data_IF_365338739195
#
_entry.id   IF_365338739195
#
_cell.length_a   1.000
_cell.length_b   1.000
_cell.length_c   1.000
_cell.angle_alpha   90.00
_cell.angle_beta   90.00
_cell.angle_gamma   90.00
#
_symmetry.space_group_name_H-M   'P 1'
#
loop_
_entity.id
_entity.type
_entity.pdbx_description
1 polymer ?
#
# COMPACT_ATOMS: atom_id res chain seq x y z
N UNK A 1 -28.55 -16.06 -15.52
CA UNK A 1 -28.62 -17.30 -16.20
C UNK A 1 -29.40 -18.45 -15.16
N UNK A 2 -29.98 -19.37 -16.00
CA UNK A 2 -30.76 -20.76 -14.95
C UNK A 2 -29.60 -21.84 -15.43
N UNK A 3 -28.40 -21.85 -15.26
CA UNK A 3 -27.93 -22.80 -15.31
C UNK A 3 -26.23 -22.77 -14.65
N UNK A 4 -25.32 -24.19 -14.74
CA UNK A 4 -23.74 -23.89 -14.26
C UNK A 4 -23.02 -23.14 -15.37
N UNK A 5 -22.11 -22.17 -15.27
CA UNK A 5 -21.78 -21.75 -16.26
C UNK A 5 -20.28 -22.92 -16.62
N UNK A 6 -19.95 -22.88 -17.99
CA UNK A 6 -19.36 -23.97 -18.44
C UNK A 6 -18.21 -24.04 -18.48
N UNK A 7 -17.41 -22.56 -18.78
CA UNK A 7 -15.83 -22.57 -18.55
C UNK A 7 -15.89 -21.63 -17.40
N UNK A 8 -15.08 -22.54 -16.51
CA UNK A 8 -15.00 -21.37 -15.13
C UNK A 8 -13.63 -22.32 -14.57
N UNK A 9 -12.77 -21.41 -15.44
CA UNK A 9 -10.90 -21.68 -14.42
C UNK A 9 -11.12 -21.73 -12.75
N UNK A 10 -10.32 -23.10 -12.89
CA UNK A 10 -9.88 -23.09 -11.24
C UNK A 10 -9.35 -22.68 -10.38
N UNK A 11 -9.51 -21.78 -9.34
CA UNK A 11 -9.00 -21.13 -8.68
C UNK A 11 -7.78 -21.69 -7.68
N UNK A 12 -6.55 -20.96 -7.94
CA UNK A 12 -5.35 -21.33 -7.36
C UNK A 12 -5.19 -21.39 -6.21
N UNK A 13 -4.35 -22.17 -5.88
CA UNK A 13 -3.91 -22.17 -3.81
C UNK A 13 -3.51 -21.09 -3.24
N UNK A 14 -3.50 -20.34 -3.79
CA UNK A 14 -2.12 -18.73 -3.14
C UNK A 14 -3.35 -17.68 -4.01
N UNK A 15 -4.47 -17.83 -4.84
CA UNK A 15 -4.91 -16.73 -5.46
C UNK A 15 -6.22 -15.75 -4.87
N UNK A 16 -6.36 -14.10 -5.06
CA UNK A 16 -7.07 -13.70 -4.58
C UNK A 16 -8.40 -14.06 -5.00
N UNK A 17 -9.47 -13.89 -4.18
CA UNK A 17 -10.89 -13.79 -4.63
C UNK A 17 -11.55 -12.97 -6.05
N UNK A 18 -11.13 -11.84 -5.86
CA UNK A 18 -11.00 -10.95 -7.35
C UNK A 18 -10.34 -11.44 -8.33
N UNK A 19 -9.50 -11.68 -8.35
CA UNK A 19 -8.48 -12.64 -9.20
C UNK A 19 -9.18 -13.47 -10.13
N UNK A 20 -9.81 -14.29 -9.10
CA UNK A 20 -9.85 -15.47 -9.29
C UNK A 20 -11.31 -15.29 -9.74
N UNK A 21 -12.47 -14.91 -9.76
CA UNK A 21 -13.81 -14.21 -10.02
C UNK A 21 -13.42 -13.03 -11.67
N UNK A 22 -12.50 -12.54 -11.52
CA UNK A 22 -12.28 -11.48 -12.84
C UNK A 22 -11.41 -12.32 -13.96
N UNK A 23 -10.81 -13.49 -13.67
CA UNK A 23 -10.33 -14.60 -14.89
C UNK A 23 -12.12 -15.42 -15.37
N UNK A 24 -13.04 -15.77 -14.40
CA UNK A 24 -14.00 -16.19 -14.72
C UNK A 24 -14.53 -15.03 -15.41
N UNK A 25 -14.94 -14.11 -14.99
CA UNK A 25 -15.23 -12.85 -15.68
C UNK A 25 -15.01 -12.83 -17.21
N UNK A 26 -14.04 -12.60 -17.54
CA UNK A 26 -12.78 -12.30 -18.47
C UNK A 26 -12.94 -13.80 -19.77
N UNK A 27 -13.55 -14.90 -19.38
CA UNK A 27 -14.11 -16.55 -20.19
C UNK A 27 -15.43 -15.49 -20.82
N UNK A 28 -16.19 -15.17 -20.22
CA UNK A 28 -18.07 -14.99 -20.43
C UNK A 28 -17.95 -12.99 -20.86
N UNK A 29 -16.77 -11.94 -21.05
CA UNK A 29 -17.00 -10.54 -21.46
C UNK A 29 -17.49 -10.00 -20.31
N UNK A 30 -17.84 -10.23 -19.25
CA UNK A 30 -18.68 -9.84 -18.44
C UNK A 30 -17.63 -8.63 -17.81
N UNK A 31 -18.15 -8.15 -16.75
CA UNK A 31 -17.76 -7.22 -15.45
C UNK A 31 -17.28 -8.28 -14.23
N UNK A 32 -16.51 -8.15 -13.30
CA UNK A 32 -16.94 -8.71 -11.91
C UNK A 32 -17.73 -8.66 -11.02
N UNK A 33 -18.84 -7.36 -11.13
CA UNK A 33 -19.68 -7.23 -10.80
C UNK A 33 -20.79 -7.59 -11.49
N UNK A 34 -20.97 -7.81 -12.61
CA UNK A 34 -21.96 -8.82 -13.49
C UNK A 34 -22.17 -10.13 -12.90
N UNK A 35 -20.31 -10.44 -12.86
CA UNK A 35 -20.82 -12.25 -12.77
C UNK A 35 -20.92 -12.62 -11.48
N UNK A 36 -20.47 -11.38 -9.92
CA UNK A 36 -20.95 -11.48 -8.91
C UNK A 36 -22.49 -11.58 -8.52
N UNK A 37 -23.44 -10.53 -9.19
CA UNK A 37 -24.53 -10.61 -9.41
C UNK A 37 -25.70 -11.98 -9.58
N UNK A 38 -24.79 -13.00 -10.56
CA UNK A 38 -25.43 -13.65 -11.41
C UNK A 38 -25.10 -14.54 -10.51
N UNK A 39 -23.70 -14.45 -9.72
CA UNK A 39 -23.41 -15.73 -9.22
C UNK A 39 -24.47 -15.92 -7.70
N UNK A 40 -24.80 -14.34 -7.18
CA UNK A 40 -25.90 -14.04 -5.91
C UNK A 40 -26.81 -13.36 -6.16
N UNK A 41 -27.56 -13.46 -6.61
CA UNK A 41 -28.86 -13.20 -6.98
C UNK A 41 -29.37 -12.33 -5.76
N UNK A 42 -29.69 -11.44 -5.56
CA UNK A 42 -30.29 -10.56 -4.16
C UNK A 42 -29.02 -9.96 -3.47
N UNK A 43 -27.98 -10.16 -3.62
CA UNK A 43 -26.56 -9.52 -2.77
C UNK A 43 -25.99 -8.34 -3.21
N UNK A 44 -26.89 -8.22 -4.40
CA UNK A 44 -26.21 -6.84 -4.94
C UNK A 44 -26.18 -5.55 -4.20
N UNK A 45 -25.05 -5.35 -3.56
CA UNK A 45 -24.91 -3.95 -2.87
C UNK A 45 -23.49 -4.06 -2.25
N UNK A 46 -23.26 -5.18 -1.33
CA UNK A 46 -21.97 -4.88 0.10
C UNK A 46 -21.07 -4.94 -1.00
N UNK A 47 -20.48 -3.78 -1.17
CA UNK A 47 -18.80 -3.28 -1.80
C UNK A 47 -17.96 -3.68 0.01
N UNK A 48 -18.03 -5.28 0.25
CA UNK A 48 -17.16 -5.73 0.93
C UNK A 48 -16.02 -6.14 -0.28
N UNK A 49 -15.00 -5.79 0.19
CA UNK A 49 -13.50 -6.68 0.00
C UNK A 49 -13.66 -8.24 -0.37
N UNK A 50 -13.90 -8.92 -1.08
CA UNK A 50 -14.28 -10.16 -1.53
C UNK A 50 -13.40 -11.14 -1.09
N UNK A 51 -11.51 -10.42 -1.22
CA UNK A 51 -10.81 -11.39 -0.94
C UNK A 51 -10.69 -11.39 0.36
N UNK A 52 -10.77 -10.55 1.41
CA UNK A 52 -10.51 -10.32 3.21
C UNK A 52 -12.00 -10.88 3.75
N UNK A 53 -13.04 -11.25 3.39
CA UNK A 53 -14.53 -12.13 3.22
C UNK A 53 -15.60 -11.86 3.05
N UNK A 54 -15.48 -13.46 2.30
CA UNK A 54 -16.84 -13.65 1.55
C UNK A 54 -17.87 -14.71 2.47
N UNK A 55 -18.67 -14.24 2.33
CA UNK A 55 -20.35 -14.65 2.70
C UNK A 55 -20.32 -16.48 2.56
N UNK A 56 -20.51 -16.92 3.73
CA UNK A 56 -20.37 -18.56 3.16
C UNK A 56 -21.90 -18.91 2.20
N UNK A 57 -22.75 -18.37 2.57
CA UNK A 57 -24.05 -18.31 1.37
C UNK A 57 -23.36 -17.65 -0.06
N UNK A 58 -22.72 -16.69 0.22
CA UNK A 58 -22.54 -16.26 -1.79
C UNK A 58 -21.60 -17.71 -2.19
N UNK A 59 -20.39 -17.99 -0.95
CA UNK A 59 -19.32 -18.92 -1.72
C UNK A 59 -20.11 -20.09 -1.98
N UNK A 60 -21.41 -20.57 -1.33
CA UNK A 60 -22.20 -22.00 -1.27
C UNK A 60 -22.47 -21.79 -2.76
N UNK A 61 -23.03 -20.63 -2.96
CA UNK A 61 -23.89 -20.60 -4.54
C UNK A 61 -22.93 -20.60 -5.66
N UNK A 62 -21.62 -19.88 -5.51
CA UNK A 62 -20.63 -19.61 -5.99
C UNK A 62 -20.42 -21.36 -6.40
N UNK A 63 -20.04 -21.68 -5.37
CA UNK A 63 -19.27 -23.33 -5.41
C UNK A 63 -20.89 -23.98 -6.24
N UNK A 64 -21.50 -24.48 -6.36
CA UNK A 64 -22.59 -24.75 -7.22
C UNK A 64 -22.62 -24.32 -8.47
N UNK A 65 -22.65 -22.70 -8.71
CA UNK A 65 -22.73 -22.60 -9.80
C UNK A 65 -21.44 -23.09 -11.37
N UNK A 66 -20.25 -22.64 -10.70
CA UNK A 66 -19.14 -22.32 -10.81
C UNK A 66 -18.35 -23.85 -11.32
N UNK A 67 -19.14 -25.29 -10.23
CA UNK A 67 -18.77 -26.47 -10.54
C UNK A 67 -17.59 -26.55 -9.56
N UNK A 68 -17.19 -25.85 -8.65
CA UNK A 68 -16.00 -25.68 -7.57
C UNK A 68 -16.45 -26.41 -6.12
N UNK A 69 -15.28 -26.97 -5.50
CA UNK A 69 -15.28 -27.26 -4.33
C UNK A 69 -15.52 -25.90 -3.33
N UNK A 70 -16.59 -26.19 -2.34
CA UNK A 70 -16.44 -25.04 -1.52
C UNK A 70 -15.25 -24.52 -0.67
N UNK A 71 -14.72 -25.18 -0.50
CA UNK A 71 -13.49 -25.48 0.69
C UNK A 71 -12.30 -24.61 -0.28
N UNK A 72 -12.12 -24.99 -1.16
CA UNK A 72 -11.61 -24.25 -2.51
C UNK A 72 -11.46 -22.83 -2.53
N UNK A 73 -12.44 -22.59 -2.83
CA UNK A 73 -13.04 -20.69 -2.37
C UNK A 73 -12.80 -20.43 -1.30
N UNK A 74 -13.11 -21.30 0.28
CA UNK A 74 -13.42 -20.40 1.12
C UNK A 74 -11.40 -20.24 1.73
N UNK A 75 -10.78 -21.46 0.87
CA UNK A 75 -9.58 -20.99 1.42
C UNK A 75 -8.49 -20.02 0.60
N UNK A 76 -8.90 -19.05 -0.11
CA UNK A 76 -9.16 -17.95 -0.61
C UNK A 76 -9.09 -16.87 -0.02
N UNK A 77 -9.58 -17.07 0.89
CA UNK A 77 -10.37 -15.95 1.86
C UNK A 77 -8.78 -15.37 2.83
N UNK A 78 -8.48 -14.00 2.38
CA UNK A 78 -7.07 -13.89 2.92
C UNK A 78 -7.39 -13.91 4.81
N UNK A 79 -8.80 -13.41 5.57
CA UNK A 79 -8.63 -13.89 7.23
C UNK A 79 -8.64 -15.34 7.33
N UNK A 80 -9.02 -16.34 6.50
CA UNK A 80 -8.81 -17.20 6.54
C UNK A 80 -7.33 -18.15 6.24
N UNK A 81 -7.15 -17.59 5.70
CA UNK A 81 -5.27 -18.09 5.15
C UNK A 81 -4.26 -17.14 6.24
N UNK A 82 -4.65 -15.54 6.62
CA UNK A 82 -4.10 -15.73 7.12
C UNK A 82 -4.79 -14.66 8.89
N UNK A 83 -5.00 -15.28 9.89
CA UNK A 83 -6.26 -15.44 10.83
C UNK A 83 -6.04 -14.04 12.00
N UNK A 84 -4.95 -13.48 11.65
CA UNK A 84 -4.33 -11.99 12.34
C UNK A 84 -3.92 -11.02 11.43
N UNK A 85 -4.36 -11.13 9.85
CA UNK A 85 -3.92 -10.03 9.10
C UNK A 85 -4.95 -8.29 9.39
N UNK A 86 -4.21 -7.76 9.54
CA UNK A 86 -4.41 -6.51 10.14
C UNK A 86 -5.03 -5.90 8.93
N UNK A 87 -6.48 -6.09 8.94
CA UNK A 87 -7.13 -5.25 7.57
C UNK A 87 -7.27 -3.95 7.41
N UNK A 88 -7.34 -3.14 8.42
CA UNK A 88 -7.14 -1.24 7.90
C UNK A 88 -5.74 -1.10 7.27
N UNK A 89 -4.93 -2.17 7.09
CA UNK A 89 -3.77 -1.69 6.15
C UNK A 89 -3.56 -2.42 4.91
N UNK A 90 -4.55 -2.66 4.35
CA UNK A 90 -4.88 -2.91 2.94
C UNK A 90 -5.34 -1.89 2.11
N UNK A 91 -4.86 -1.64 0.96
CA UNK A 91 -4.85 -0.28 0.12
C UNK A 91 -6.68 -0.42 0.16
N UNK A 92 -7.25 0.58 -0.21
CA UNK A 92 -8.90 0.92 -0.69
C UNK A 92 -9.14 0.53 -2.47
N UNK A 93 -10.13 -0.59 -1.93
CA UNK A 93 -10.21 -0.78 -3.89
C UNK A 93 -11.70 -0.55 -4.16
N UNK A 94 -12.33 0.77 -3.68
CA UNK A 94 -13.63 1.28 -4.00
C UNK A 94 -13.26 2.62 -4.91
N UNK A 95 -11.90 3.05 -5.25
CA UNK A 95 -12.08 4.01 -5.96
C UNK A 95 -11.41 5.27 -5.25
N UNK A 96 -11.36 5.38 -4.48
CA UNK A 96 -11.67 6.68 -3.22
C UNK A 96 -9.98 6.60 -2.44
N UNK A 97 -9.47 5.17 -2.96
CA UNK A 97 -7.73 5.55 -2.46
C UNK A 97 -6.74 5.65 -3.68
N UNK A 98 -5.60 4.95 -3.69
CA UNK A 98 -4.85 4.84 -5.23
C UNK A 98 -5.20 3.72 -5.90
N UNK A 99 -5.91 2.48 -5.16
CA UNK A 99 -6.62 1.69 -6.45
C UNK A 99 -7.74 2.18 -7.15
N UNK A 100 -7.70 2.34 -8.19
CA UNK A 100 -9.18 2.25 -9.16
C UNK A 100 -9.75 1.63 -9.09
N UNK A 101 -9.59 -0.20 -8.71
CA UNK A 101 -10.64 -0.95 -8.48
C UNK A 101 -9.91 -2.10 -7.79
N UNK A 102 -10.99 -3.32 -7.47
CA UNK A 102 -10.22 -4.05 -7.05
C UNK A 102 -9.23 -5.27 -7.77
N UNK A 103 -8.61 -4.73 -8.71
CA UNK A 103 -7.66 -5.11 -9.78
C UNK A 103 -6.39 -4.32 -9.57
N UNK A 104 -6.96 -3.01 -9.13
CA UNK A 104 -5.45 -2.44 -8.99
C UNK A 104 -4.72 -2.36 -8.08
N UNK A 105 -4.26 -3.70 -7.79
CA UNK A 105 -3.53 -4.03 -6.51
C UNK A 105 -2.07 -3.34 -7.02
N UNK A 106 -1.03 -3.86 -6.20
CA UNK A 106 0.85 -3.96 -6.45
C UNK A 106 0.85 -5.52 -6.49
N UNK A 107 1.62 -5.81 -8.35
CA UNK A 107 1.49 -7.16 -8.58
C UNK A 107 3.61 -7.62 -9.14
N UNK A 108 3.71 -8.44 -9.13
CA UNK A 108 4.74 -8.89 -9.38
C UNK A 108 4.92 -9.95 -11.02
N UNK A 109 5.54 -8.89 -11.82
CA UNK A 109 5.77 -9.44 -13.23
C UNK A 109 6.39 -10.56 -13.44
N UNK A 110 6.86 -11.41 -12.38
CA UNK A 110 6.76 -12.69 -12.79
C UNK A 110 6.41 -13.78 -12.16
N UNK A 111 5.56 -13.44 -10.86
CA UNK A 111 4.24 -14.20 -10.77
C UNK A 111 3.34 -14.11 -11.67
N UNK A 112 3.46 -12.62 -12.76
CA UNK A 112 2.24 -12.95 -13.97
C UNK A 112 2.62 -13.95 -14.71
N UNK A 113 4.06 -14.34 -15.22
CA UNK A 113 4.61 -14.77 -16.41
C UNK A 113 4.64 -16.37 -15.94
N UNK A 114 4.83 -16.67 -14.55
CA UNK A 114 4.96 -18.43 -14.23
C UNK A 114 3.51 -18.18 -14.21
N UNK A 115 2.24 -17.95 -13.42
CA UNK A 115 0.92 -17.97 -13.86
C UNK A 115 0.54 -18.32 -15.38
N UNK A 116 0.82 -17.58 -16.34
CA UNK A 116 0.55 -17.49 -17.56
C UNK A 116 0.84 -18.79 -18.14
N UNK A 117 2.50 -19.37 -17.70
CA UNK A 117 3.43 -20.48 -18.11
C UNK A 117 1.57 -21.62 -18.12
N UNK A 118 1.74 -21.46 -16.40
CA UNK A 118 1.35 -23.00 -15.97
C UNK A 118 -0.41 -22.92 -16.39
N UNK A 119 -0.77 -22.07 -17.07
CA UNK A 119 -2.06 -22.17 -17.24
C UNK A 119 -3.25 -20.93 -17.59
N UNK A 120 -2.42 -19.63 -16.82
CA UNK A 120 -3.47 -18.42 -17.34
C UNK A 120 -2.96 -17.01 -16.14
N UNK A 121 -2.17 -16.30 -16.65
CA UNK A 121 -2.02 -15.13 -14.91
C UNK A 121 -3.15 -14.95 -14.09
N UNK A 122 -2.68 -14.72 -12.91
CA UNK A 122 -3.41 -14.34 -12.11
C UNK A 122 -3.03 -13.34 -11.03
N UNK A 123 -3.32 -12.84 -9.93
CA UNK A 123 -2.95 -12.18 -8.76
C UNK A 123 -2.90 -12.72 -7.62
N UNK A 124 -1.81 -13.19 -7.09
CA UNK A 124 -1.10 -13.95 -5.49
C UNK A 124 -1.55 -12.94 -4.87
N UNK A 125 -2.07 -13.99 -3.14
CA UNK A 125 -2.80 -13.15 -2.27
C UNK A 125 -1.79 -12.29 -1.63
N UNK A 126 -0.65 -12.31 -1.73
CA UNK A 126 0.41 -11.00 -0.83
C UNK A 126 -0.01 -9.96 -2.08
N UNK A 127 -0.62 -9.97 -3.26
CA UNK A 127 -0.72 -8.56 -4.29
C UNK A 127 -1.91 -7.52 -3.48
N UNK A 128 -2.46 -8.33 -2.77
CA UNK A 128 -3.50 -7.11 -1.78
C UNK A 128 -2.37 -6.37 -0.18
N UNK A 129 -1.40 -7.09 -0.01
CA UNK A 129 -0.65 -6.23 0.84
C UNK A 129 -0.02 -5.02 0.37
N UNK A 130 0.27 -4.13 0.90
CA UNK A 130 0.68 -2.73 0.48
C UNK A 130 2.79 -2.85 0.61
N UNK A 131 3.21 -4.12 -0.06
CA UNK A 131 4.52 -4.19 0.26
C UNK A 131 5.33 -3.79 -1.18
N UNK A 132 6.17 -3.51 -1.17
CA UNK A 132 7.29 -3.18 -2.11
C UNK A 132 7.77 -4.39 -3.17
N UNK A 133 8.20 -5.37 -2.35
CA UNK A 133 8.79 -6.54 -3.14
C UNK A 133 7.95 -7.37 -3.05
N UNK A 134 8.10 -8.54 -4.41
CA UNK A 134 7.39 -9.79 -4.15
C UNK A 134 8.22 -11.00 -3.43
N UNK A 135 7.95 -11.24 -2.24
CA UNK A 135 8.73 -12.11 -1.40
C UNK A 135 8.58 -12.95 -1.74
N UNK A 136 8.01 -13.62 -2.98
CA UNK A 136 8.64 -14.57 -3.91
C UNK A 136 9.89 -14.69 -4.67
N UNK A 137 9.58 -13.85 -5.31
CA UNK A 137 10.70 -13.72 -6.41
C UNK A 137 12.14 -12.28 -6.18
N UNK A 138 11.91 -11.79 -4.65
CA UNK A 138 12.63 -10.20 -4.48
C UNK A 138 12.63 -9.02 -5.43
N UNK A 139 11.70 -9.12 -6.38
CA UNK A 139 11.75 -8.08 -7.35
C UNK A 139 10.49 -7.27 -7.24
N UNK A 140 10.88 -5.65 -7.41
CA UNK A 140 9.98 -4.87 -7.34
C UNK A 140 8.40 -5.13 -7.86
N UNK A 141 7.40 -4.78 -7.01
CA UNK A 141 5.84 -4.83 -7.31
C UNK A 141 5.41 -3.78 -8.09
N UNK A 142 4.86 -3.82 -8.93
CA UNK A 142 4.60 -2.55 -9.86
C UNK A 142 2.95 -2.50 -9.49
N UNK A 143 2.55 -1.49 -10.16
CA UNK A 143 1.25 -0.95 -9.27
C UNK A 143 0.27 -0.07 -10.81
N UNK A 144 1.04 -0.01 -11.84
CA UNK A 144 0.22 0.95 -13.16
C UNK A 144 1.32 0.31 -14.41
N UNK A 145 0.49 0.45 -15.64
CA UNK A 145 1.27 0.07 -16.80
C UNK A 145 1.82 1.00 -17.39
N UNK A 146 3.49 1.01 -17.13
CA UNK A 146 4.72 1.63 -17.64
C UNK A 146 4.55 2.64 -19.16
N UNK A 147 3.32 2.10 -19.56
CA UNK A 147 3.67 2.03 -21.50
C UNK A 147 2.55 3.22 -21.99
N UNK A 148 1.68 3.16 -20.89
CA UNK A 148 0.96 4.46 -21.25
C UNK A 148 -0.30 5.08 -19.94
N UNK A 149 0.63 4.72 -18.74
CA UNK A 149 -0.32 5.48 -17.42
C UNK A 149 -1.57 5.60 -17.46
N UNK A 150 -2.36 4.22 -17.22
CA UNK A 150 -3.57 3.88 -17.13
C UNK A 150 -4.43 4.96 -16.29
N UNK A 151 -5.69 5.38 -17.43
CA UNK A 151 -6.66 5.88 -16.53
C UNK A 151 -7.67 4.78 -16.01
N UNK A 152 -7.65 3.66 -16.65
CA UNK A 152 -8.82 2.60 -16.08
C UNK A 152 -7.57 1.36 -15.16
N UNK A 153 -8.45 0.69 -14.58
CA UNK A 153 -8.34 -0.31 -13.29
C UNK A 153 -7.33 -1.88 -14.49
N UNK A 154 -6.23 -2.26 -14.34
CA UNK A 154 -6.35 -3.39 -14.91
C UNK A 154 -7.43 -4.45 -15.23
N UNK A 155 -7.07 -5.45 -16.34
CA UNK A 155 -8.28 -6.83 -16.64
C UNK A 155 -7.74 -8.00 -16.96
N UNK A 156 -8.19 -8.50 -16.63
CA UNK A 156 -7.96 -10.31 -17.05
C UNK A 156 -8.86 -10.14 -18.77
N UNK A 157 -8.02 -10.71 -19.38
CA UNK A 157 -8.77 -10.98 -20.68
C UNK A 157 -8.40 -12.60 -20.91
N UNK A 158 -9.11 -12.98 -21.63
CA UNK A 158 -9.37 -14.72 -22.24
C UNK A 158 -9.15 -14.50 -23.97
N UNK A 159 -8.23 -14.75 -24.31
CA UNK A 159 -7.57 -14.92 -25.40
C UNK A 159 -7.01 -16.15 -26.18
N UNK A 160 -5.90 -16.63 -26.27
CA UNK A 160 -5.31 -18.06 -26.50
C UNK A 160 -5.67 -18.54 -24.70
N UNK A 161 -5.15 -17.38 -23.63
CA UNK A 161 -5.19 -17.93 -22.31
C UNK A 161 -5.42 -17.08 -21.49
N UNK A 162 -5.39 -16.92 -19.82
CA UNK A 162 -6.29 -15.85 -19.28
C UNK A 162 -5.12 -15.06 -19.21
N UNK A 163 -5.00 -13.78 -19.72
CA UNK A 163 -3.75 -12.79 -19.41
C UNK A 163 -4.48 -11.17 -18.76
N UNK A 164 -3.28 -11.09 -17.60
CA UNK A 164 -3.74 -9.75 -17.21
C UNK A 164 -2.54 -8.67 -17.70
N UNK A 165 -3.70 -7.61 -18.33
CA UNK A 165 -3.91 -6.54 -19.54
C UNK A 165 -4.19 -5.33 -18.70
N UNK A 166 -3.21 -4.08 -18.69
CA UNK A 166 -3.79 -3.14 -19.23
C UNK A 166 -5.32 -2.63 -19.97
N UNK A 167 -5.90 -2.15 -19.36
CA UNK A 167 -7.35 -1.87 -20.24
C UNK A 167 -6.78 -0.99 -20.90
N UNK A 168 -5.93 0.10 -21.33
CA UNK A 168 -5.80 0.96 -22.13
C UNK A 168 -5.46 0.72 -23.26
N UNK A 169 -4.19 0.07 -23.08
CA UNK A 169 -3.31 -0.21 -24.10
C UNK A 169 -3.27 -1.29 -24.42
N UNK A 170 -3.79 -2.38 -23.96
CA UNK A 170 -4.17 -3.87 -24.01
C UNK A 170 -2.88 -4.85 -24.06
N UNK A 171 -1.62 -3.94 -22.99
CA UNK A 171 -0.32 -5.11 -23.04
C UNK A 171 -0.85 -5.59 -21.91
N UNK A 172 -0.32 -7.03 -22.10
CA UNK A 172 -0.36 -7.93 -20.69
C UNK A 172 1.10 -7.35 -19.80
N UNK A 173 0.48 -6.95 -18.64
CA UNK A 173 1.54 -6.42 -17.47
C UNK A 173 2.36 -7.82 -17.22
N UNK A 174 2.52 -8.80 -17.70
CA UNK A 174 3.63 -9.39 -17.45
C UNK A 174 4.91 -9.14 -18.40
N UNK A 175 4.64 -8.58 -19.19
CA UNK A 175 5.84 -7.85 -20.16
C UNK A 175 6.02 -6.42 -19.51
N UNK A 176 5.28 -5.99 -18.79
CA UNK A 176 6.01 -4.56 -18.35
C UNK A 176 6.73 -4.88 -17.02
N UNK A 177 8.41 -5.00 -17.49
CA UNK A 177 9.47 -5.48 -16.65
C UNK A 177 10.10 -3.80 -16.00
N UNK A 178 9.83 -4.07 -14.78
CA UNK A 178 10.83 -2.88 -13.88
C UNK A 178 11.48 -3.41 -12.92
N UNK A 179 12.98 -3.11 -13.07
CA UNK A 179 14.01 -3.18 -12.15
C UNK A 179 13.88 -2.85 -10.57
N UNK A 180 12.89 -1.77 -10.69
CA UNK A 180 12.74 -0.47 -9.50
C UNK A 180 13.62 0.47 -9.81
N UNK A 181 12.87 1.79 -9.24
CA UNK A 181 13.89 2.89 -9.20
C UNK A 181 15.40 2.66 -9.89
N UNK A 182 15.87 3.69 -10.74
CA UNK A 182 17.38 3.80 -11.08
C UNK A 182 17.96 4.39 -9.59
N UNK A 183 19.18 3.62 -9.09
CA UNK A 183 19.92 4.07 -8.23
C UNK A 183 20.58 5.20 -8.77
N UNK A 184 21.54 5.96 -7.49
CA UNK A 184 21.87 7.60 -7.82
C UNK A 184 23.22 7.03 -8.54
N UNK A 185 23.33 7.76 -9.65
CA UNK A 185 24.49 7.41 -10.56
C UNK A 185 25.90 7.88 -9.68
N UNK A 186 26.39 8.47 -8.91
CA UNK A 186 27.16 8.73 -7.66
C UNK A 186 27.69 8.01 -6.64
N UNK A 187 26.64 7.45 -6.25
CA UNK A 187 26.61 6.41 -5.31
C UNK A 187 27.25 5.05 -5.78
N UNK A 188 28.39 4.51 -4.77
CA UNK A 188 28.64 2.97 -4.76
C UNK A 188 28.10 1.80 -4.71
N UNK A 189 28.26 0.61 -5.92
CA UNK A 189 27.72 -0.21 -6.06
C UNK A 189 26.92 -0.93 -4.93
N UNK A 190 28.87 -1.11 -4.04
CA UNK A 190 28.56 -1.82 -2.45
C UNK A 190 27.41 -1.30 -1.68
N UNK A 191 27.22 0.48 -1.57
CA UNK A 191 26.44 0.78 -1.13
C UNK A 191 24.98 1.17 -1.06
N UNK A 192 24.70 1.14 -2.72
CA UNK A 192 23.23 0.94 -3.03
C UNK A 192 23.01 -0.80 -2.70
N UNK A 193 23.23 -1.81 -2.98
CA UNK A 193 23.56 -3.27 -2.52
C UNK A 193 23.05 -3.32 -1.04
N UNK A 194 24.11 -2.81 -0.16
CA UNK A 194 23.97 -2.58 1.24
C UNK A 194 22.03 -1.86 1.73
N UNK A 195 22.48 -0.28 0.73
CA UNK A 195 20.53 -0.14 1.24
C UNK A 195 19.29 -1.33 1.03
N UNK A 196 19.64 -1.66 0.03
CA UNK A 196 18.74 -2.44 -1.10
C UNK A 196 18.33 -3.54 0.09
N UNK A 197 19.58 -4.46 0.59
CA UNK A 197 19.19 -5.30 1.71
C UNK A 197 18.68 -4.67 2.79
N UNK A 198 18.87 -4.05 3.11
CA UNK A 198 18.39 -3.17 4.44
C UNK A 198 16.88 -2.75 4.27
N UNK A 199 16.13 -2.07 2.89
CA UNK A 199 14.90 -1.89 2.78
C UNK A 199 14.50 -3.35 2.50
N UNK A 200 14.58 -4.40 1.98
CA UNK A 200 14.45 -5.91 1.29
C UNK A 200 14.01 -6.16 2.96
N UNK A 201 14.64 -6.22 4.01
CA UNK A 201 14.56 -6.65 5.65
C UNK A 201 13.73 -6.08 6.11
N UNK A 202 13.56 -4.62 5.96
CA UNK A 202 12.79 -3.91 6.65
C UNK A 202 10.73 -3.93 5.89
N UNK A 203 11.06 -4.49 4.83
CA UNK A 203 9.76 -4.94 3.91
C UNK A 203 9.02 -6.49 4.34
N UNK A 204 10.09 -7.37 4.81
CA UNK A 204 9.95 -8.33 5.11
C UNK A 204 9.20 -8.61 6.64
N UNK A 205 9.95 -7.29 7.30
CA UNK A 205 9.11 -6.88 8.67
C UNK A 205 7.66 -6.33 8.59
N UNK A 206 7.61 -5.29 7.90
CA UNK A 206 6.39 -5.18 7.52
C UNK A 206 5.21 -6.06 7.07
N UNK A 207 5.90 -6.70 6.14
CA UNK A 207 4.77 -8.21 6.22
C UNK A 207 4.52 -8.89 7.36
N UNK A 208 5.55 -9.44 8.04
CA UNK A 208 5.22 -10.15 9.66
C UNK A 208 4.05 -9.15 10.35
N UNK A 209 4.49 -7.95 10.67
CA UNK A 209 3.59 -7.13 11.43
C UNK A 209 2.11 -6.87 10.10
N UNK A 210 1.88 -6.74 9.16
CA UNK A 210 0.72 -6.52 8.20
C UNK A 210 -0.17 -8.12 8.68
N UNK A 211 0.44 -9.32 8.71
CA UNK A 211 0.49 -10.63 8.91
C UNK A 211 -0.12 -10.79 10.73
N UNK A 212 -0.03 -9.52 11.36
CA UNK A 212 -0.31 -9.72 12.99
C UNK A 212 0.69 -10.09 14.16
N UNK A 213 2.46 -10.74 12.91
CA UNK A 213 2.77 -10.77 13.88
C UNK A 213 4.13 -9.84 14.60
N UNK A 214 4.75 -10.22 15.33
CA UNK A 214 5.58 -9.35 16.48
C UNK A 214 6.77 -9.17 14.87
N UNK A 215 7.30 -7.97 15.30
CA UNK A 215 8.44 -7.49 13.49
C UNK A 215 9.16 -7.11 14.56
N UNK A 216 10.78 -6.58 13.83
CA UNK A 216 11.77 -5.92 14.47
C UNK A 216 11.78 -4.23 13.38
N UNK A 217 12.03 -3.43 14.77
CA UNK A 217 11.96 -1.92 14.31
C UNK A 217 13.61 -1.90 14.42
N UNK A 218 13.94 -0.78 13.25
CA UNK A 218 15.40 -0.31 13.35
C UNK A 218 15.39 0.70 14.82
N UNK A 219 16.76 0.42 15.18
CA UNK A 219 17.27 1.23 16.54
C UNK A 219 16.04 1.13 17.71
N UNK A 220 15.21 -0.04 17.74
CA UNK A 220 14.43 0.07 18.96
C UNK A 220 14.34 -1.86 18.94
N UNK A 221 14.24 -2.77 18.03
CA UNK A 221 14.72 -4.17 18.45
C UNK A 221 13.07 -4.71 18.32
N UNK A 222 12.47 -5.40 18.66
CA UNK A 222 11.05 -6.49 18.67
C UNK A 222 10.06 -5.69 19.24
N UNK A 223 9.28 -5.47 18.67
CA UNK A 223 7.80 -4.86 18.84
C UNK A 223 6.70 -5.63 18.24
N UNK A 224 5.72 -5.35 19.13
CA UNK A 224 4.31 -6.16 18.40
C UNK A 224 4.16 -5.21 16.72
N UNK A 225 3.34 -6.24 16.25
CA UNK A 225 2.92 -5.56 14.74
C UNK A 225 2.21 -4.68 14.98
N UNK A 226 1.18 -4.03 16.17
CA UNK A 226 0.41 -3.09 16.69
C UNK A 226 1.12 -1.61 16.61
N UNK A 227 2.63 -1.91 17.40
CA UNK A 227 3.69 -0.88 17.41
C UNK A 227 4.22 -0.25 16.25
N UNK A 228 4.78 -1.88 15.74
CA UNK A 228 5.13 -1.19 14.27
C UNK A 228 4.68 -0.19 13.44
N UNK A 229 3.18 -1.03 13.39
CA UNK A 229 2.26 -0.28 12.39
C UNK A 229 1.63 1.15 13.00
N UNK A 230 2.08 1.66 14.12
CA UNK A 230 1.21 3.06 14.26
C UNK A 230 2.95 3.82 14.20
N UNK A 231 3.95 3.11 14.49
CA UNK A 231 5.53 3.60 13.86
C UNK A 231 5.18 4.33 12.47
N UNK A 232 4.62 3.24 11.77
CA UNK A 232 5.08 3.43 10.53
C UNK A 232 3.86 4.40 9.87
N UNK A 233 2.93 4.27 10.65
CA UNK A 233 1.45 5.15 10.30
C UNK A 233 1.87 6.83 10.84
N UNK A 234 2.16 7.00 11.79
CA UNK A 234 2.93 8.48 12.39
C UNK A 234 3.84 8.90 11.84
N UNK A 235 4.72 8.27 11.62
CA UNK A 235 6.20 8.31 10.71
C UNK A 235 5.51 9.07 9.21
N UNK A 236 4.77 8.25 8.94
CA UNK A 236 4.61 8.25 6.89
C UNK A 236 3.55 9.80 7.33
N UNK A 237 2.78 10.26 8.59
CA UNK A 237 2.02 11.47 8.07
C UNK A 237 3.10 11.97 8.51
N UNK A 238 3.87 12.29 9.31
CA UNK A 238 5.09 13.36 9.68
C UNK A 238 5.76 13.49 8.46
N UNK A 239 5.91 12.96 8.17
CA UNK A 239 7.00 12.75 6.46
C UNK A 239 6.09 13.70 5.21
N UNK A 240 4.74 13.10 5.35
CA UNK A 240 4.42 13.39 4.14
C UNK A 240 3.20 14.61 4.33
N UNK A 241 3.04 15.18 5.77
CA UNK A 241 2.32 16.59 6.00
C UNK A 241 2.94 17.43 4.98
N UNK A 242 1.77 18.09 4.48
CA UNK A 242 1.65 19.54 3.76
C UNK A 242 2.55 20.87 5.03
N UNK A 243 3.84 21.50 4.71
CA UNK A 243 3.79 22.46 5.30
C UNK A 243 3.39 23.53 4.41
N UNK A 244 3.58 24.90 5.13
CA UNK A 244 3.13 26.03 4.68
C UNK A 244 3.35 26.25 3.17
N UNK A 245 4.61 25.81 2.49
CA UNK A 245 5.33 25.78 1.59
C UNK A 245 4.37 25.01 0.35
N UNK A 246 3.47 24.68 0.52
CA UNK A 246 3.21 22.82 0.33
C UNK A 246 4.14 21.85 -0.24
N UNK A 247 5.62 22.40 0.57
CA UNK A 247 6.31 20.90 0.54
C UNK A 247 6.03 19.79 2.04
N UNK A 248 6.73 19.03 1.59
CA UNK A 248 7.05 17.79 2.64
C UNK A 248 8.26 17.43 3.20
N UNK A 249 8.46 16.71 4.50
CA UNK A 249 9.30 16.45 4.92
C UNK A 249 10.02 15.07 4.06
N UNK A 250 9.28 14.73 3.61
CA UNK A 250 9.80 13.25 2.71
C UNK A 250 10.85 13.79 1.73
N UNK A 251 10.84 15.02 1.03
CA UNK A 251 11.95 15.68 0.28
C UNK A 251 12.95 16.12 0.46
N UNK A 252 13.41 15.78 1.91
CA UNK A 252 14.82 16.24 2.62
C UNK A 252 15.61 14.71 2.35
N UNK A 253 14.78 13.75 2.11
CA UNK A 253 15.76 12.32 1.78
C UNK A 253 15.66 12.16 1.21
N UNK A 254 17.32 11.88 0.64
CA UNK A 254 17.25 11.85 -0.90
C UNK A 254 17.49 9.92 -1.38
N UNK A 255 17.36 9.15 -0.72
CA UNK A 255 17.50 7.55 -0.74
C UNK A 255 18.53 7.18 -2.12
N UNK A 256 19.96 6.59 -2.16
CA UNK A 256 20.43 6.13 -2.95
C UNK A 256 19.04 5.02 -3.93
N UNK A 257 18.52 4.56 -3.30
CA UNK A 257 17.98 3.37 -3.77
C UNK A 257 16.50 4.35 -4.93
N UNK A 258 16.14 5.59 -4.61
CA UNK A 258 14.91 6.30 -4.95
C UNK A 258 15.54 7.54 -5.36
N UNK A 259 16.58 8.24 -5.87
CA UNK A 259 17.41 9.66 -6.11
C UNK A 259 16.66 10.44 -6.94
N UNK A 260 15.45 9.93 -7.57
CA UNK A 260 14.65 10.32 -8.91
C UNK A 260 13.33 10.61 -8.80
N UNK A 261 12.80 10.31 -7.83
CA UNK A 261 10.97 10.47 -7.01
C UNK A 261 10.61 12.11 -6.78
N UNK A 262 9.72 12.29 -8.00
CA UNK A 262 9.15 13.46 -7.64
C UNK A 262 9.43 14.07 -6.33
N UNK A 263 9.61 15.67 -6.22
CA UNK A 263 8.91 16.00 -4.97
C UNK A 263 7.57 15.90 -4.75
N UNK A 264 7.45 15.58 -3.22
CA UNK A 264 6.08 15.45 -3.10
C UNK A 264 5.55 16.66 -2.83
N UNK A 265 4.45 16.83 -3.34
CA UNK A 265 3.65 18.37 -3.40
C UNK A 265 2.44 18.43 -3.17
N UNK A 266 1.90 17.68 -1.75
CA UNK A 266 0.92 17.53 -1.67
C UNK A 266 -0.39 18.87 -1.76
N UNK A 267 -1.22 18.17 -3.11
CA UNK A 267 -2.42 19.49 -3.40
C UNK A 267 -3.49 19.65 -2.37
N UNK A 268 -3.63 18.29 -1.26
CA UNK A 268 -4.81 18.40 -0.25
C UNK A 268 -3.94 18.57 0.72
N UNK A 269 -5.09 18.86 1.48
CA UNK A 269 -4.24 18.77 3.40
C UNK A 269 -5.14 17.62 4.14
N UNK A 270 -5.50 16.35 3.29
CA UNK A 270 -6.02 14.94 3.12
C UNK A 270 -4.38 14.26 3.44
N UNK A 271 -4.63 13.38 4.67
CA UNK A 271 -3.79 12.12 4.81
C UNK A 271 -3.17 11.45 3.73
N UNK A 272 -1.67 11.22 3.59
CA UNK A 272 -1.63 10.02 2.70
C UNK A 272 -1.38 8.46 3.30
N UNK A 273 -1.81 7.61 3.66
CA UNK A 273 -1.64 7.26 4.99
C UNK A 273 -0.50 5.62 3.60
N UNK A 274 0.62 5.39 4.76
CA UNK A 274 1.24 3.93 3.87
C UNK A 274 0.93 3.36 2.80
N UNK A 275 -0.60 2.58 3.16
CA UNK A 275 -0.77 1.77 2.65
C UNK A 275 -1.40 2.16 1.29
N UNK A 276 -2.05 3.38 0.95
CA UNK A 276 -2.13 3.74 -0.39
C UNK A 276 -0.84 4.37 -1.06
N UNK A 277 0.05 4.71 -0.94
CA UNK A 277 1.56 5.19 -1.24
C UNK A 277 1.68 3.98 -2.47
N UNK A 278 2.30 4.58 -3.79
CA UNK A 278 2.88 3.67 -4.61
C UNK A 278 3.87 2.37 -3.84
N UNK A 279 4.11 1.34 -4.56
CA UNK A 279 5.70 0.58 -4.10
C UNK A 279 6.99 1.34 -4.30
N UNK A 280 6.89 2.50 -5.44
CA UNK A 280 8.50 3.24 -5.87
C UNK A 280 8.11 4.33 -4.10
N UNK A 281 6.92 5.00 -3.91
CA UNK A 281 6.58 5.83 -2.84
C UNK A 281 6.99 4.96 -1.35
N UNK A 282 6.83 3.92 -1.20
CA UNK A 282 6.58 3.28 0.65
C UNK A 282 8.39 2.99 0.50
N UNK A 283 8.34 2.75 -0.74
CA UNK A 283 10.12 2.38 -0.43
C UNK A 283 10.60 3.57 -0.07
N UNK A 284 10.42 4.71 -0.68
CA UNK A 284 10.99 5.77 -0.38
C UNK A 284 10.75 6.06 1.07
N UNK A 285 9.46 6.63 1.54
CA UNK A 285 9.61 6.82 3.28
C UNK A 285 10.01 5.37 4.60
N UNK A 286 9.66 4.24 4.17
CA UNK A 286 10.63 3.43 4.47
C UNK A 286 12.37 3.75 4.63
N UNK A 287 12.34 4.02 3.69
CA UNK A 287 14.35 5.01 3.53
C UNK A 287 14.34 5.48 4.60
N UNK A 288 13.30 6.80 4.45
CA UNK A 288 13.14 7.53 5.64
C UNK A 288 13.41 7.25 6.71
N UNK A 289 11.72 6.64 7.01
CA UNK A 289 11.55 5.50 8.56
C UNK A 289 13.63 4.80 9.21
N UNK A 290 13.93 3.89 7.69
CA UNK A 290 14.93 3.48 8.61
C UNK A 290 16.26 4.51 9.21
N UNK A 291 16.45 5.29 8.51
CA UNK A 291 17.01 6.91 8.14
C UNK A 291 17.19 7.44 9.34
N UNK A 292 16.08 7.60 10.05
CA UNK A 292 15.58 8.36 11.14
C UNK A 292 15.92 7.63 12.53
N UNK A 293 15.54 6.59 12.15
CA UNK A 293 15.70 5.48 13.42
C UNK A 293 16.81 4.82 13.76
N UNK A 294 17.85 4.37 12.81
CA UNK A 294 18.88 3.48 12.89
C UNK A 294 19.59 4.89 13.21
N UNK A 295 21.15 4.20 13.63
CA UNK A 295 22.90 4.70 13.63
C UNK A 295 23.41 5.48 12.57
N UNK A 296 23.95 6.01 12.97
CA UNK A 296 24.70 6.76 12.13
C UNK A 296 25.16 6.24 10.51
N UNK A 297 25.82 5.18 10.73
CA UNK A 297 26.32 4.64 9.05
C UNK A 297 24.87 4.11 8.68
N UNK A 298 23.77 3.71 9.38
CA UNK A 298 22.80 3.22 8.43
C UNK A 298 21.91 4.35 8.07
N UNK A 299 21.84 5.27 8.94
CA UNK A 299 21.50 6.54 8.66
C UNK A 299 21.69 7.31 7.46
N UNK A 300 23.12 7.45 7.55
CA UNK A 300 23.75 8.31 5.94
C UNK A 300 23.39 7.30 4.85
N UNK A 301 23.55 6.24 4.70
CA UNK A 301 23.53 5.23 3.72
C UNK A 301 21.89 4.94 3.12
N UNK A 302 20.74 5.21 4.37
CA UNK A 302 19.53 5.76 3.61
C UNK A 302 18.96 6.50 3.63
N UNK A 303 19.49 7.60 3.61
CA UNK A 303 19.57 9.35 3.42
C UNK A 303 19.82 9.75 1.98
N UNK A 304 21.30 9.40 2.27
CA UNK A 304 22.19 9.49 0.83
C UNK A 304 23.08 10.83 0.79
N UNK A 305 23.93 10.55 -0.31
CA UNK A 305 25.11 11.24 -0.12
C UNK A 305 25.02 12.53 -0.78
N UNK A 306 24.38 13.77 0.17
CA UNK A 306 24.98 15.24 0.06
C UNK A 306 25.74 15.45 1.47
N UNK A 307 26.67 16.46 0.36
CA UNK A 307 27.82 16.72 1.65
C UNK A 307 27.37 17.66 2.99
N UNK A 308 26.07 17.82 3.11
CA UNK A 308 25.30 18.61 3.94
C UNK A 308 24.28 18.20 4.61
N UNK A 309 24.01 16.82 4.72
CA UNK A 309 23.22 15.99 4.87
C UNK A 309 23.68 16.13 6.64
N UNK A 310 22.95 17.16 7.78
CA UNK A 310 22.59 16.88 9.08
C UNK A 310 21.20 15.92 9.07
N UNK A 311 22.20 15.28 10.08
CA UNK A 311 21.20 14.06 10.89
C UNK A 311 20.39 14.13 10.87
N UNK A 312 19.13 13.62 10.59
CA UNK A 312 17.82 13.37 11.17
C UNK A 312 17.80 12.68 11.57
N UNK A 313 17.04 13.18 12.75
CA UNK A 313 16.62 12.41 14.27
C UNK A 313 14.96 12.57 14.02
N UNK A 314 14.31 11.44 14.71
CA UNK A 314 13.29 11.88 15.57
C UNK A 314 12.99 13.16 15.82
N UNK A 315 14.37 13.44 16.97
CA UNK A 315 13.19 14.91 17.46
C UNK A 315 13.65 15.98 16.43
N UNK A 316 14.48 15.93 15.60
CA UNK A 316 14.51 17.05 14.43
C UNK A 316 13.34 16.77 13.69
N UNK A 317 12.82 15.48 12.98
CA UNK A 317 11.30 15.70 12.90
C UNK A 317 10.10 16.25 13.55
N UNK A 318 10.23 15.87 14.96
CA UNK A 318 8.86 16.23 15.76
C UNK A 318 9.02 17.75 15.51
N UNK A 319 10.24 18.58 15.81
CA UNK A 319 10.72 19.75 15.87
C UNK A 319 10.40 20.61 14.33
N UNK A 320 10.32 19.94 13.41
CA UNK A 320 10.42 20.52 11.41
C UNK A 320 8.66 20.52 11.38
N UNK A 321 8.03 19.35 12.08
CA UNK A 321 6.63 19.65 10.88
C UNK A 321 5.75 20.57 11.82
N UNK A 322 4.64 20.53 11.18
CA UNK A 322 3.54 21.47 11.56
C UNK A 322 2.75 21.21 12.94
N UNK A 323 2.20 22.06 13.51
CA UNK A 323 1.95 22.03 15.27
C UNK A 323 0.79 21.34 15.08
N UNK A 324 0.33 20.57 14.31
CA UNK A 324 -0.90 20.17 14.36
C UNK A 324 -0.44 18.54 13.89
N UNK A 325 0.51 18.57 13.40
CA UNK A 325 1.27 16.85 13.23
C UNK A 325 1.79 16.26 14.43
N UNK A 326 2.61 17.26 15.03
CA UNK A 326 3.20 17.17 16.25
C UNK A 326 2.07 17.16 17.22
N UNK A 327 1.09 17.61 17.68
CA UNK A 327 -0.04 17.31 18.48
C UNK A 327 -0.83 15.85 18.10
N UNK A 328 -0.82 15.38 17.24
CA UNK A 328 -1.13 14.33 16.78
C UNK A 328 -0.42 13.26 16.66
N UNK A 329 0.74 13.23 16.81
CA UNK A 329 2.23 12.14 16.76
C UNK A 329 2.03 12.32 18.73
N UNK A 330 1.75 12.96 19.10
CA UNK A 330 2.00 12.99 20.92
C UNK A 330 1.10 12.52 20.88
N UNK A 331 -0.41 12.64 20.92
CA UNK A 331 -1.83 12.23 21.12
C UNK A 331 -1.75 10.53 21.11
N UNK A 332 -0.81 9.90 19.40
CA UNK A 332 -0.61 8.91 19.28
C UNK A 332 0.48 7.82 19.27
N UNK A 333 1.15 8.74 20.10
CA UNK A 333 2.52 7.70 20.69
C UNK A 333 2.32 7.03 21.63
N UNK A 334 1.27 6.79 22.40
CA UNK A 334 0.87 5.84 23.81
C UNK A 334 1.00 4.45 22.91
N UNK A 335 0.63 4.51 21.31
CA UNK A 335 0.80 3.35 20.68
C UNK A 335 1.76 2.95 19.97
N UNK A 336 3.07 3.78 20.57
CA UNK A 336 4.67 3.01 20.16
C UNK A 336 5.17 2.99 21.38
N UNK A 337 6.16 1.86 20.76
CA UNK A 337 6.89 0.99 21.21
C UNK A 337 7.99 2.25 22.41
N UNK A 338 8.00 1.76 24.11
CA UNK A 338 8.27 2.34 25.03
C UNK A 338 9.84 3.24 24.70
N UNK A 339 10.44 3.12 24.00
CA UNK A 339 11.80 3.94 24.28
C UNK A 339 11.45 5.22 22.89
N UNK A 340 10.68 4.81 21.52
CA UNK A 340 10.06 5.93 20.86
C UNK A 340 9.00 7.06 21.65
N UNK A 341 8.23 6.05 22.36
CA UNK A 341 7.43 7.13 22.95
C UNK A 341 7.68 8.10 24.00
N UNK A 342 8.99 7.38 25.11
CA UNK A 342 9.93 8.67 25.85
C UNK A 342 10.31 9.61 25.06
N UNK A 343 11.08 9.85 23.74
CA UNK A 343 11.49 10.75 22.94
C UNK A 343 10.25 11.61 22.49
N UNK A 344 9.03 11.27 22.07
CA UNK A 344 7.84 11.82 21.57
C UNK A 344 7.53 12.90 23.26
N UNK A 345 7.53 11.95 24.31
CA UNK A 345 6.86 13.05 25.34
C UNK A 345 7.95 13.57 25.96
N UNK A 346 9.38 13.59 25.75
CA UNK A 346 10.07 14.63 26.30
C UNK A 346 10.47 15.78 25.65
N UNK A 347 9.52 15.76 24.01
CA UNK A 347 9.32 16.91 22.41
C UNK A 347 8.30 17.56 23.12
N UNK A 348 6.99 16.44 23.74
CA UNK A 348 5.72 17.35 24.55
C UNK A 348 6.41 18.72 26.03
N UNK A 349 6.93 17.70 26.73
CA UNK A 349 7.22 18.70 27.71
C UNK A 349 8.44 19.65 27.57
N UNK A 350 9.08 19.90 26.45
CA UNK A 350 9.88 20.75 26.37
C UNK A 350 9.29 22.07 25.49
N UNK A 351 8.05 21.69 24.75
CA UNK A 351 7.38 22.03 23.79
C UNK A 351 6.04 22.91 24.34
N UNK A 352 5.65 22.54 25.34
CA UNK A 352 4.67 22.84 26.29
C UNK A 352 3.52 22.74 24.89
N UNK A 353 3.25 22.53 23.67
CA UNK A 353 2.15 22.22 22.97
C UNK A 353 0.67 21.59 23.73
N UNK A 354 -0.14 22.48 23.96
CA UNK A 354 -1.69 22.08 24.11
C UNK A 354 -2.37 21.32 22.58
N UNK A 355 -2.38 20.09 23.18
CA UNK A 355 -2.37 19.24 21.84
C UNK A 355 -4.06 18.96 21.80
N UNK A 356 -4.96 19.27 22.38
CA UNK A 356 -6.34 19.02 22.35
C UNK A 356 -6.80 20.47 21.81
N UNK A 357 -6.28 21.85 22.20
CA UNK A 357 -6.34 22.96 21.76
C UNK A 357 -6.10 22.86 20.49
N UNK A 358 -4.44 22.58 19.72
CA UNK A 358 -4.07 22.76 18.55
C UNK A 358 -4.83 22.04 17.36
N UNK A 359 -5.99 20.64 17.95
CA UNK A 359 -6.12 19.74 17.09
C UNK A 359 -7.64 20.09 17.22
N UNK A 360 -8.21 20.44 17.80
CA UNK A 360 -9.55 21.85 17.68
C UNK A 360 -9.37 22.55 16.67
N UNK A 361 -8.41 23.54 16.80
CA UNK A 361 -8.54 24.90 16.13
C UNK A 361 -8.18 23.93 14.51
N UNK A 362 -7.19 23.29 14.35
CA UNK A 362 -7.14 22.72 13.20
C UNK A 362 -8.16 21.89 12.42
N UNK A 363 -9.09 21.07 13.22
CA UNK A 363 -10.35 20.84 12.36
C UNK A 363 -11.26 21.77 12.15
N UNK A 364 -11.18 22.71 12.85
CA UNK A 364 -12.43 23.60 12.91
C UNK A 364 -11.74 24.29 11.47
N UNK A 365 -10.43 24.67 11.56
CA UNK A 365 -9.37 25.46 9.87
C UNK A 365 -10.15 24.50 8.66
N UNK A 366 -10.14 23.35 8.82
CA UNK A 366 -9.96 22.43 7.85
C UNK A 366 -11.15 22.48 7.32
N UNK A 367 -12.50 22.39 8.10
CA UNK A 367 -14.17 22.21 8.10
C UNK A 367 -14.17 23.48 6.71
N UNK A 368 -13.68 24.64 7.48
CA UNK A 368 -14.02 25.83 7.22
C UNK A 368 -13.52 26.09 5.62
N UNK A 369 -12.35 25.49 5.64
CA UNK A 369 -11.57 25.31 4.33
C UNK A 369 -12.53 24.35 3.00
N UNK A 370 -12.66 23.15 3.61
CA UNK A 370 -13.62 22.86 2.45
C UNK A 370 -14.89 22.99 2.54
N UNK A 371 -15.66 23.85 3.33
CA UNK A 371 -16.69 24.37 2.94
C UNK A 371 -16.33 25.71 1.94
N UNK A 372 -15.56 27.01 1.94
CA UNK A 372 -15.36 27.72 0.78
C UNK A 372 -14.90 26.85 -0.63
N UNK A 373 -14.41 25.57 -0.67
CA UNK A 373 -13.97 24.87 -1.94
C UNK A 373 -15.10 24.82 -1.80
N UNK A 374 -16.59 23.56 -1.46
CA UNK A 374 -17.75 23.23 -1.99
C UNK A 374 -18.51 24.85 -2.42
N UNK A 375 -18.68 26.46 -1.93
CA UNK A 375 -18.99 27.35 -2.09
C UNK A 375 -18.51 27.68 -3.33
N UNK A 376 -17.33 27.72 -3.68
CA UNK A 376 -16.24 27.94 -5.03
C UNK A 376 -16.56 27.39 -5.61
N UNK A 377 -17.04 25.92 -5.65
CA UNK A 377 -17.27 24.84 -6.80
C UNK A 377 -18.86 25.21 -7.42
N UNK A 378 -19.57 25.48 -6.23
CA UNK A 378 -21.21 26.06 -6.60
C UNK A 378 -21.08 27.26 -7.34
N UNK A 379 -20.40 28.51 -7.35
CA UNK A 379 -20.21 29.81 -7.93
C UNK A 379 -20.31 29.58 -9.57
N UNK A 380 -19.48 28.16 -9.75
CA UNK A 380 -18.50 28.20 -11.23
C UNK A 380 -19.30 27.16 -12.12
N UNK A 381 -20.84 26.74 -11.32
CA UNK A 381 -21.76 25.69 -12.16
C UNK A 381 -23.03 26.53 -12.90
#
# INVERSE_FOLDING_TARGET
MPGALPIAPRPHSDELISSWLARIAACYEVSITELRQELSPGNAGTKVRADVGWKGSEAKSAAQRLRVDQNAIMRLNLKRRWPWLVTAWLPRTDGKGRARGELDLAWCHVCLAEGHATGGAYLDAEAALPLIFCHRHGTWRQDFCRRCQPHQEPRFSWRSRIEFTCTDCGVPLRMNHWSGPKPASDCRSEEVSAALNLLFAFDGELRKALLGRSASLSGVGQVSARQFLAVLDGLTRAFLAPDINRTSRINLFNSPLVPNLPNHEPQTWEEQPFHELSPAYRAHVSCAVIALLSDEPVSRLMSGVRLACERHSLEWLLASTPKWVQATLVRESTRWPAPLRARVVAHHRRTGLDVDDILEQFGAWLDEREQRLRERTSLIG
#
